data_IF_262314209989
#
_entry.id   IF_262314209989
#
_cell.length_a   1.000
_cell.length_b   1.000
_cell.length_c   1.000
_cell.angle_alpha   90.00
_cell.angle_beta   90.00
_cell.angle_gamma   90.00
#
_symmetry.space_group_name_H-M   'P 1'
#
loop_
_entity.id
_entity.type
_entity.pdbx_description
1 polymer ?
#
# COMPACT_ATOMS: atom_id res chain seq x y z
N UNK A 1 17.41 18.49 6.68
CA UNK A 1 15.62 18.82 6.09
C UNK A 1 15.99 20.44 5.99
N UNK A 2 16.16 20.90 4.97
CA UNK A 2 16.02 22.53 5.16
C UNK A 2 14.66 23.51 6.07
N UNK A 3 13.87 22.61 6.21
CA UNK A 3 12.12 22.82 6.93
C UNK A 3 12.57 22.92 7.95
N UNK A 4 13.27 22.24 8.90
CA UNK A 4 13.62 22.04 10.64
C UNK A 4 13.83 23.25 11.37
N UNK A 5 14.49 24.48 10.60
CA UNK A 5 14.68 25.41 11.16
C UNK A 5 13.97 27.01 11.13
N UNK A 6 12.82 26.73 9.53
CA UNK A 6 11.99 27.49 9.76
C UNK A 6 10.44 27.02 10.30
N UNK A 7 10.27 26.18 11.05
CA UNK A 7 9.70 25.46 12.00
C UNK A 7 9.20 26.49 13.38
N UNK A 8 8.57 27.29 13.64
CA UNK A 8 8.54 27.81 15.09
C UNK A 8 6.98 27.70 15.98
N UNK A 9 7.04 26.88 16.95
CA UNK A 9 5.87 26.58 17.71
C UNK A 9 5.02 28.35 17.81
N UNK A 10 3.87 28.26 18.12
CA UNK A 10 2.81 29.11 18.55
C UNK A 10 3.31 29.92 19.45
N UNK A 11 2.96 31.13 19.66
CA UNK A 11 3.07 32.01 20.94
C UNK A 11 2.42 31.15 22.13
N UNK A 12 2.97 31.03 23.45
CA UNK A 12 2.51 29.96 24.43
C UNK A 12 2.42 28.26 23.82
N UNK A 13 2.97 28.06 23.33
CA UNK A 13 2.98 26.59 22.91
C UNK A 13 3.90 25.97 23.76
N UNK A 14 3.90 24.86 24.82
CA UNK A 14 4.56 24.01 25.46
C UNK A 14 5.07 22.96 25.27
N UNK A 15 6.20 22.55 24.91
CA UNK A 15 6.50 21.09 24.93
C UNK A 15 5.96 19.95 25.46
N UNK A 16 5.24 18.93 24.69
CA UNK A 16 4.89 17.98 25.86
C UNK A 16 5.98 17.67 26.55
N UNK A 17 5.55 16.63 27.68
CA UNK A 17 6.14 15.37 28.46
C UNK A 17 6.76 14.49 27.51
N UNK A 18 7.93 14.12 27.71
CA UNK A 18 8.25 12.92 26.82
C UNK A 18 7.43 11.13 26.77
N UNK A 19 6.67 10.99 27.33
CA UNK A 19 5.69 9.75 27.14
C UNK A 19 4.31 10.69 26.72
N UNK A 20 4.07 11.94 26.39
CA UNK A 20 2.88 12.06 25.99
C UNK A 20 3.18 11.85 24.22
N UNK A 21 4.45 11.96 23.74
CA UNK A 21 4.84 11.21 22.08
C UNK A 21 4.84 9.90 21.78
N UNK A 22 3.96 8.70 22.91
CA UNK A 22 3.75 7.35 22.80
C UNK A 22 3.10 7.30 21.66
N UNK A 23 2.95 6.14 21.15
CA UNK A 23 2.18 5.81 20.26
C UNK A 23 0.43 5.60 20.47
N UNK A 24 -0.20 5.87 20.14
CA UNK A 24 -1.88 6.22 20.56
C UNK A 24 -2.30 4.79 20.48
N UNK A 25 -3.34 4.59 21.31
CA UNK A 25 -3.84 3.24 21.53
C UNK A 25 -4.92 3.02 20.15
N UNK A 26 -5.26 3.92 19.29
CA UNK A 26 -5.95 3.73 18.14
C UNK A 26 -4.89 3.68 17.24
N UNK A 27 -5.09 2.75 15.96
CA UNK A 27 -4.36 2.90 15.13
C UNK A 27 -5.28 2.84 13.82
N UNK A 28 -4.55 3.79 12.81
CA UNK A 28 -5.00 3.87 11.40
C UNK A 28 -4.97 2.41 10.62
N UNK A 29 -6.06 2.55 10.30
CA UNK A 29 -6.61 1.31 8.96
C UNK A 29 -6.63 2.15 7.48
N UNK A 30 -6.02 1.71 6.70
CA UNK A 30 -6.63 1.95 5.19
C UNK A 30 -7.89 0.87 4.86
N UNK A 31 -8.91 2.33 4.85
CA UNK A 31 -10.50 1.81 4.33
C UNK A 31 -10.29 1.93 2.59
N UNK A 32 -9.50 2.87 2.03
CA UNK A 32 -10.01 3.12 0.26
C UNK A 32 -9.02 3.88 0.00
N UNK A 33 -8.18 3.38 -0.94
CA UNK A 33 -7.04 3.85 -1.72
C UNK A 33 -7.99 4.24 -2.93
N UNK A 34 -7.42 5.60 -3.36
CA UNK A 34 -7.89 6.45 -4.42
C UNK A 34 -6.40 6.12 -5.39
N UNK A 35 -6.80 6.17 -6.77
CA UNK A 35 -5.76 6.29 -7.33
C UNK A 35 -5.21 4.99 -8.30
N UNK A 36 -4.54 4.82 -9.15
CA UNK A 36 -3.53 3.98 -9.49
C UNK A 36 -1.87 4.12 -10.54
N UNK A 37 -1.63 3.00 -10.10
CA UNK A 37 -0.15 3.51 -10.68
C UNK A 37 -0.10 3.38 -12.52
N UNK A 38 -0.89 4.24 -13.33
CA UNK A 38 -0.25 4.19 -14.73
C UNK A 38 0.50 4.71 -15.50
N UNK A 39 1.54 5.30 -14.83
CA UNK A 39 2.56 6.00 -15.20
C UNK A 39 3.83 4.96 -15.04
N UNK A 40 4.88 4.70 -16.00
CA UNK A 40 6.10 3.84 -15.59
C UNK A 40 5.52 2.46 -15.32
N UNK A 41 4.87 2.10 -15.87
CA UNK A 41 4.35 0.57 -15.46
C UNK A 41 3.67 -0.24 -16.54
N UNK A 42 3.51 -1.25 -17.12
CA UNK A 42 2.91 -2.26 -18.35
C UNK A 42 1.79 -3.11 -17.28
N UNK A 43 0.90 -3.67 -18.31
CA UNK A 43 0.53 -4.74 -17.47
C UNK A 43 0.40 -5.33 -15.89
N UNK A 44 -0.28 -3.64 -15.74
CA UNK A 44 -0.53 -3.80 -14.47
C UNK A 44 -1.88 -4.12 -13.71
N UNK A 45 -2.83 -4.39 -14.34
CA UNK A 45 -4.26 -4.54 -14.01
C UNK A 45 -4.68 -6.03 -14.47
N UNK A 46 -5.39 -6.16 -13.59
CA UNK A 46 -5.62 -7.94 -14.78
C UNK A 46 -7.15 -8.08 -13.35
N UNK A 47 -8.13 -9.50 -14.50
CA UNK A 47 -8.91 -9.64 -13.91
C UNK A 47 -8.76 -10.87 -12.70
N UNK A 48 -9.19 -10.90 -11.83
CA UNK A 48 -8.78 -12.18 -10.87
C UNK A 48 -9.73 -13.41 -11.24
N UNK A 49 -9.79 -14.21 -10.68
CA UNK A 49 -10.93 -15.72 -11.21
C UNK A 49 -12.08 -15.69 -10.35
N UNK A 50 -12.27 -15.13 -8.78
CA UNK A 50 -13.46 -14.08 -9.10
C UNK A 50 -13.79 -12.86 -9.54
N UNK A 51 -13.73 -12.29 -10.51
CA UNK A 51 -13.88 -11.22 -11.29
C UNK A 51 -13.35 -9.94 -10.66
N UNK A 52 -12.61 -9.90 -9.21
CA UNK A 52 -12.49 -8.74 -9.11
C UNK A 52 -11.19 -8.57 -9.75
N UNK A 53 -10.91 -7.06 -9.78
CA UNK A 53 -9.74 -6.62 -10.36
C UNK A 53 -8.30 -6.21 -9.36
N UNK A 54 -7.28 -6.64 -9.52
CA UNK A 54 -6.04 -6.16 -8.68
C UNK A 54 -5.03 -5.30 -9.52
N UNK A 55 -4.64 -4.90 -9.16
CA UNK A 55 -3.74 -3.66 -9.43
C UNK A 55 -2.60 -3.35 -8.37
N UNK A 56 -2.02 -2.10 -8.40
CA UNK A 56 -0.75 -1.81 -7.26
C UNK A 56 -0.91 -0.11 -7.17
N UNK A 57 -1.23 0.80 -6.28
CA UNK A 57 -0.55 1.96 -5.79
C UNK A 57 0.35 2.34 -4.63
N UNK A 58 1.42 3.28 -4.63
CA UNK A 58 2.31 3.27 -4.25
C UNK A 58 2.73 1.73 -3.61
N UNK A 59 2.59 1.66 -2.06
CA UNK A 59 3.45 0.53 -1.65
C UNK A 59 2.42 -0.80 -1.52
N UNK A 60 0.96 -0.43 -2.03
CA UNK A 60 0.21 -1.38 -1.92
C UNK A 60 -0.44 -2.02 -2.68
N UNK A 61 -0.78 -3.62 -3.12
CA UNK A 61 -1.50 -4.50 -3.94
C UNK A 61 -2.82 -4.78 -3.25
N UNK A 62 -4.04 -4.06 -4.41
CA UNK A 62 -4.81 -3.73 -4.55
C UNK A 62 -5.84 -4.67 -4.80
N UNK A 63 -6.75 -5.11 -4.26
CA UNK A 63 -7.63 -5.86 -5.04
C UNK A 63 -8.93 -5.09 -4.98
N UNK A 64 -10.03 -4.87 -5.74
CA UNK A 64 -11.13 -4.41 -5.90
C UNK A 64 -11.98 -5.54 -6.46
N UNK A 65 -13.32 -5.15 -5.81
CA UNK A 65 -14.68 -5.87 -5.83
C UNK A 65 -15.67 -4.76 -6.86
N UNK A 66 -16.06 -4.47 -7.73
CA UNK A 66 -16.84 -3.91 -8.47
C UNK A 66 -18.43 -4.12 -8.29
N UNK A 67 -18.65 -5.33 -8.15
CA UNK A 67 -20.04 -5.86 -7.58
C UNK A 67 -20.50 -5.65 -6.08
N UNK A 68 -19.29 -5.44 -5.18
CA UNK A 68 -19.39 -4.87 -3.82
C UNK A 68 -19.12 -3.49 -3.74
N UNK A 69 -18.43 -3.16 -4.47
CA UNK A 69 -17.89 -1.69 -4.41
C UNK A 69 -16.52 -1.72 -3.20
N UNK A 70 -16.31 -2.81 -2.92
CA UNK A 70 -15.15 -2.74 -1.86
C UNK A 70 -13.41 -2.94 -2.38
N UNK A 71 -12.64 -2.77 -1.50
CA UNK A 71 -11.44 -3.05 -2.05
C UNK A 71 -10.41 -3.83 -1.23
N UNK A 72 -9.51 -4.94 -1.05
CA UNK A 72 -9.12 -5.54 0.12
C UNK A 72 -7.34 -4.55 -0.47
N UNK A 73 -6.83 -5.13 0.44
CA UNK A 73 -5.31 -4.59 0.14
C UNK A 73 -4.35 -5.37 1.12
N UNK A 74 -3.25 -5.62 0.01
CA UNK A 74 -2.33 -6.28 0.75
C UNK A 74 -1.05 -5.01 1.01
N UNK A 75 -0.62 -5.52 2.26
CA UNK A 75 0.41 -4.32 2.49
C UNK A 75 2.08 -4.69 3.01
N UNK A 76 2.14 -6.02 2.68
CA UNK A 76 3.67 -6.45 3.00
C UNK A 76 4.67 -5.51 2.57
N UNK A 77 4.38 -4.77 1.25
CA UNK A 77 5.52 -4.30 0.86
C UNK A 77 6.00 -3.42 2.12
N UNK A 78 7.60 -2.92 1.73
CA UNK A 78 7.87 -1.37 2.60
C UNK A 78 7.96 -0.10 1.82
N UNK A 79 7.93 -0.68 0.39
CA UNK A 79 8.57 0.87 -0.72
C UNK A 79 7.54 0.53 -1.71
N UNK A 80 7.96 1.70 -2.59
CA UNK A 80 6.84 1.39 -3.57
C UNK A 80 6.64 0.57 -4.75
N UNK A 81 5.49 -0.27 -4.79
CA UNK A 81 5.46 -1.74 -6.21
C UNK A 81 5.84 -0.62 -7.25
N UNK A 82 6.29 -1.62 -7.99
CA UNK A 82 6.97 -1.29 -9.54
C UNK A 82 6.71 -2.07 -10.84
N UNK A 83 6.80 -3.25 -9.98
CA UNK A 83 5.94 -4.42 -10.99
C UNK A 83 5.15 -5.00 -10.09
N UNK A 84 4.10 -5.59 -11.14
CA UNK A 84 3.20 -6.68 -10.69
C UNK A 84 3.31 -7.93 -12.28
N UNK A 85 2.71 -9.00 -11.44
CA UNK A 85 2.91 -10.08 -12.26
C UNK A 85 1.58 -11.05 -11.82
N UNK A 86 0.87 -11.60 -12.59
CA UNK A 86 -0.15 -12.44 -12.87
C UNK A 86 -0.12 -14.30 -12.94
N UNK A 87 -0.23 -14.89 -12.25
CA UNK A 87 -0.23 -16.55 -13.18
C UNK A 87 -1.17 -16.46 -13.36
N UNK A 88 -1.35 -17.74 -14.59
CA UNK A 88 -2.66 -17.88 -15.51
C UNK A 88 -3.76 -18.72 -14.55
N UNK A 89 -3.21 -19.22 -13.06
CA UNK A 89 -4.46 -19.71 -12.35
C UNK A 89 -5.29 -18.02 -12.17
N UNK A 90 -5.24 -16.81 -12.55
CA UNK A 90 -5.89 -15.96 -11.96
C UNK A 90 -6.09 -15.59 -10.76
N UNK A 91 -5.81 -16.00 -10.24
CA UNK A 91 -4.91 -15.74 -8.15
C UNK A 91 -3.91 -15.74 -7.58
N UNK A 92 -2.97 -16.34 -8.36
CA UNK A 92 -1.01 -15.76 -7.45
C UNK A 92 -1.18 -14.65 -8.02
N UNK A 93 -0.46 -13.94 -7.50
CA UNK A 93 0.08 -12.31 -7.57
C UNK A 93 1.54 -12.47 -7.45
N UNK A 94 2.63 -11.79 -8.10
CA UNK A 94 4.11 -11.17 -7.63
C UNK A 94 3.85 -10.14 -7.60
N UNK A 95 4.28 -9.32 -6.87
CA UNK A 95 4.53 -7.89 -6.67
C UNK A 95 6.35 -7.27 -6.16
N UNK A 96 6.75 -6.56 -6.92
CA UNK A 96 8.30 -6.62 -6.68
C UNK A 96 8.49 -4.99 -6.39
N UNK A 97 8.91 -4.64 -5.26
CA UNK A 97 9.03 -3.24 -4.90
C UNK A 97 10.13 -3.14 -5.65
N UNK A 98 10.44 -1.43 -5.37
CA UNK A 98 11.56 -0.33 -5.42
C UNK A 98 12.41 -0.39 -3.40
N UNK A 99 13.66 0.01 -3.72
CA UNK A 99 14.15 0.88 -2.75
C UNK A 99 15.38 0.38 -2.94
N UNK A 100 15.94 0.17 -0.99
CA UNK A 100 17.62 -0.02 -0.82
C UNK A 100 17.67 -1.49 -0.75
N UNK A 101 16.64 -2.44 -0.04
CA UNK A 101 16.34 -3.99 0.14
C UNK A 101 15.35 -4.16 -0.66
N UNK A 102 15.04 -4.29 -2.37
CA UNK A 102 14.27 -4.37 -2.63
C UNK A 102 13.89 -6.12 -2.53
N UNK A 103 12.23 -6.10 -2.70
CA UNK A 103 12.02 -7.47 -2.47
C UNK A 103 10.72 -7.90 -3.66
N UNK A 104 10.82 -8.94 -3.97
CA UNK A 104 9.47 -9.64 -4.46
C UNK A 104 8.38 -10.54 -3.33
N UNK A 105 7.23 -10.40 -3.56
CA UNK A 105 6.46 -11.15 -2.55
C UNK A 105 5.38 -11.82 -3.39
N UNK A 106 4.75 -13.10 -3.45
CA UNK A 106 4.34 -13.55 -4.24
C UNK A 106 3.27 -13.96 -3.09
N UNK A 107 1.94 -13.80 -3.53
CA UNK A 107 0.81 -13.62 -2.42
C UNK A 107 -0.68 -14.33 -3.71
N UNK A 108 -1.65 -14.48 -2.52
CA UNK A 108 -3.02 -15.27 -3.42
C UNK A 108 -3.95 -13.76 -3.49
N UNK A 109 -4.32 -13.19 -4.62
CA UNK A 109 -5.11 -12.23 -4.79
C UNK A 109 -6.82 -12.82 -4.06
N UNK A 110 -7.07 -13.97 -3.91
CA UNK A 110 -8.66 -14.15 -2.87
C UNK A 110 -8.18 -14.36 -1.66
N UNK A 111 -7.33 -14.66 -1.21
CA UNK A 111 -7.01 -14.79 0.32
C UNK A 111 -6.26 -13.74 0.54
N UNK A 112 -5.47 -12.74 0.21
CA UNK A 112 -4.67 -11.82 0.73
C UNK A 112 -3.41 -12.43 1.37
N UNK A 113 -3.37 -13.22 1.38
CA UNK A 113 -1.72 -14.17 2.12
C UNK A 113 -0.68 -14.21 1.32
N UNK A 114 0.02 -13.97 1.81
CA UNK A 114 1.87 -14.17 1.09
C UNK A 114 1.69 -15.88 0.92
N UNK A 115 2.15 -16.43 0.09
CA UNK A 115 2.53 -17.73 -0.29
C UNK A 115 3.81 -18.11 0.07
#
# INVERSE_FOLDING_TARGET
>A
MPWKGSLKPPSGFTKPPKNQGAAPHIKAKIEWVHGYKGNKARNNIKHLLDGSVAYHAAALGIVYDQATHTQRHFDKHTDEITAIAFADDKRTIATGEIGVRPKIIVWDGISMQEI
#
